data_IF_921891034511
#
_entry.id   IF_921891034511
#
_cell.length_a   1.000
_cell.length_b   1.000
_cell.length_c   1.000
_cell.angle_alpha   90.00
_cell.angle_beta   90.00
_cell.angle_gamma   90.00
#
_symmetry.space_group_name_H-M   'P 1'
#
loop_
_entity.id
_entity.type
_entity.pdbx_description
1 polymer ?
#
# COMPACT_ATOMS: atom_id res chain seq x y z
N UNK A 1 4.63 4.31 -30.85
CA UNK A 1 4.74 5.49 -30.94
C UNK A 1 4.39 5.98 -29.38
N UNK A 2 5.10 6.77 -28.51
CA UNK A 2 4.43 7.26 -27.34
C UNK A 2 3.71 8.60 -27.16
N UNK A 3 2.60 8.58 -26.91
CA UNK A 3 1.24 8.99 -26.92
C UNK A 3 1.99 10.65 -26.80
N UNK A 4 1.59 11.62 -27.03
CA UNK A 4 1.37 12.94 -26.70
C UNK A 4 0.97 13.33 -25.10
N UNK A 5 1.87 14.21 -24.39
CA UNK A 5 1.98 14.22 -22.87
C UNK A 5 0.07 14.35 -22.19
N UNK A 6 -0.36 15.35 -22.86
CA UNK A 6 -2.11 15.79 -22.72
C UNK A 6 -2.85 14.43 -23.21
N UNK A 7 -2.65 14.06 -24.30
CA UNK A 7 -3.42 13.06 -24.76
C UNK A 7 -3.43 11.80 -24.08
N UNK A 8 -2.22 11.72 -23.58
CA UNK A 8 -1.48 10.23 -22.38
C UNK A 8 -2.05 10.28 -21.36
N UNK A 9 -2.76 11.77 -20.44
CA UNK A 9 -2.80 12.06 -19.37
C UNK A 9 -4.81 11.44 -19.47
N UNK A 10 -5.24 12.26 -20.61
CA UNK A 10 -6.51 12.67 -21.27
C UNK A 10 -7.07 10.59 -20.54
N UNK A 11 -6.35 10.15 -21.38
CA UNK A 11 -6.72 8.17 -21.52
C UNK A 11 -6.52 7.83 -20.25
N UNK A 12 -5.60 7.93 -19.60
CA UNK A 12 -5.26 7.28 -18.28
C UNK A 12 -6.99 8.14 -17.48
N UNK A 13 -6.87 8.92 -17.40
CA UNK A 13 -7.79 9.95 -16.30
C UNK A 13 -9.33 9.19 -16.74
N UNK A 14 -9.76 8.68 -17.95
CA UNK A 14 -10.53 8.27 -18.77
C UNK A 14 -11.01 6.55 -17.87
N UNK A 15 -10.12 6.32 -18.33
CA UNK A 15 -9.67 4.25 -17.54
C UNK A 15 -9.64 4.27 -15.98
N UNK A 16 -9.20 5.45 -15.45
CA UNK A 16 -9.45 5.99 -13.67
C UNK A 16 -11.35 5.91 -12.92
N UNK A 17 -11.99 6.66 -14.50
CA UNK A 17 -13.46 6.68 -13.75
C UNK A 17 -14.20 5.39 -13.81
N UNK A 18 -13.62 4.41 -13.70
CA UNK A 18 -14.02 2.95 -14.05
C UNK A 18 -13.36 2.30 -12.82
N UNK A 19 -12.25 2.62 -12.44
CA UNK A 19 -11.14 1.90 -11.69
C UNK A 19 -12.03 2.31 -9.97
N UNK A 20 -12.45 1.39 -9.23
CA UNK A 20 -13.20 1.74 -7.87
C UNK A 20 -12.32 1.44 -7.10
N UNK A 21 -10.82 0.75 -6.82
CA UNK A 21 -9.96 0.45 -6.26
C UNK A 21 -9.02 1.48 -5.56
N UNK A 22 -8.74 2.58 -6.73
CA UNK A 22 -7.78 3.64 -6.65
C UNK A 22 -8.36 5.02 -6.27
N UNK A 23 -7.88 5.93 -6.11
CA UNK A 23 -8.49 7.56 -6.19
C UNK A 23 -8.55 7.93 -7.43
N UNK A 24 -10.11 8.51 -8.16
CA UNK A 24 -9.87 9.38 -9.15
C UNK A 24 -8.80 10.07 -9.51
N UNK A 25 -8.96 10.48 -10.63
CA UNK A 25 -8.19 11.40 -11.48
C UNK A 25 -8.36 12.03 -12.42
N UNK A 26 -8.63 13.54 -12.98
CA UNK A 26 -8.59 14.35 -13.45
C UNK A 26 -7.46 14.04 -14.88
N UNK A 27 -6.84 14.25 -15.53
CA UNK A 27 -6.10 14.66 -16.46
C UNK A 27 -5.04 16.06 -15.71
N UNK A 28 -5.74 17.29 -15.36
CA UNK A 28 -5.14 18.47 -14.74
C UNK A 28 -4.30 18.12 -13.39
N UNK A 29 -4.95 17.05 -12.71
CA UNK A 29 -4.89 16.20 -11.14
C UNK A 29 -3.85 15.31 -11.37
N UNK A 30 -3.20 14.30 -12.64
CA UNK A 30 -2.57 13.66 -12.77
C UNK A 30 -1.00 15.02 -13.85
N UNK A 31 -1.54 15.68 -14.20
CA UNK A 31 -0.43 16.63 -14.46
C UNK A 31 0.43 17.57 -13.74
N UNK A 32 -0.52 18.52 -12.54
CA UNK A 32 -0.16 18.65 -11.25
C UNK A 32 0.94 17.95 -10.47
N UNK A 33 0.72 16.53 -10.17
CA UNK A 33 1.32 15.57 -10.08
C UNK A 33 2.50 15.06 -10.62
N UNK A 34 2.67 15.31 -12.27
CA UNK A 34 3.84 15.72 -12.77
C UNK A 34 4.73 16.97 -12.39
N UNK A 35 4.21 18.16 -12.44
CA UNK A 35 4.83 19.73 -12.34
C UNK A 35 5.18 19.02 -10.97
N UNK A 36 4.60 18.41 -9.55
CA UNK A 36 4.71 18.61 -8.48
C UNK A 36 6.28 17.59 -8.36
N UNK A 37 6.84 16.62 -8.48
CA UNK A 37 7.20 15.46 -8.19
C UNK A 37 8.71 16.20 -9.38
N UNK A 38 8.36 16.53 -10.56
CA UNK A 38 9.78 16.36 -11.92
C UNK A 38 9.71 17.70 -11.98
N UNK A 39 9.25 19.01 -11.72
CA UNK A 39 9.20 20.21 -12.03
C UNK A 39 8.44 20.86 -13.27
N UNK A 40 7.90 22.14 -13.22
CA UNK A 40 6.77 22.61 -14.32
C UNK A 40 7.57 22.07 -15.46
N UNK A 41 6.54 22.04 -16.50
CA UNK A 41 6.95 21.66 -17.50
C UNK A 41 7.59 20.26 -18.03
N UNK A 42 7.94 19.30 -17.00
CA UNK A 42 8.16 18.36 -17.20
C UNK A 42 7.81 17.07 -18.29
N UNK A 43 8.34 16.29 -18.66
CA UNK A 43 7.19 15.49 -20.37
C UNK A 43 7.11 15.60 -21.33
N UNK A 44 6.84 17.46 -21.55
CA UNK A 44 6.65 17.57 -22.46
C UNK A 44 7.54 18.28 -23.56
N UNK A 45 8.15 17.05 -24.16
CA UNK A 45 9.30 16.88 -25.03
C UNK A 45 10.31 18.17 -24.97
N UNK A 46 10.19 19.61 -24.47
CA UNK A 46 11.33 20.42 -24.45
C UNK A 46 12.31 20.19 -23.31
N UNK A 47 13.72 20.53 -23.40
CA UNK A 47 14.15 20.19 -22.19
C UNK A 47 14.19 21.77 -21.41
N UNK A 48 14.42 21.30 -20.02
CA UNK A 48 13.70 22.14 -18.68
C UNK A 48 15.46 22.64 -18.39
N UNK A 49 15.44 24.07 -18.16
CA UNK A 49 16.51 24.72 -17.46
C UNK A 49 16.91 23.95 -16.16
N UNK A 50 17.93 23.54 -15.99
CA UNK A 50 18.58 23.10 -14.72
C UNK A 50 20.03 23.44 -14.04
N UNK A 51 20.08 24.31 -13.29
CA UNK A 51 22.07 24.58 -12.32
C UNK A 51 22.32 24.97 -13.28
N UNK A 52 21.81 26.03 -13.90
CA UNK A 52 22.57 26.66 -15.22
C UNK A 52 23.09 25.93 -16.24
N UNK A 53 22.18 25.11 -17.09
CA UNK A 53 22.16 23.99 -18.04
C UNK A 53 21.00 23.35 -18.30
N UNK A 54 20.74 22.81 -19.08
CA UNK A 54 19.37 22.06 -19.47
C UNK A 54 19.08 20.54 -19.04
N UNK A 55 18.04 20.11 -19.16
CA UNK A 55 17.83 18.77 -18.83
C UNK A 55 17.06 18.22 -19.82
N UNK A 56 16.37 17.25 -20.11
CA UNK A 56 15.33 16.10 -20.30
C UNK A 56 14.94 15.01 -19.16
N UNK A 57 13.91 14.57 -19.41
CA UNK A 57 13.14 13.94 -18.38
C UNK A 57 13.01 12.29 -19.55
N UNK A 58 13.42 11.06 -19.76
CA UNK A 58 13.12 10.30 -20.71
C UNK A 58 12.59 9.23 -19.89
N UNK A 59 11.27 8.58 -20.40
CA UNK A 59 10.78 7.39 -19.75
C UNK A 59 11.61 6.04 -20.12
N UNK A 60 11.74 5.19 -18.90
CA UNK A 60 12.52 4.28 -18.86
C UNK A 60 11.35 3.36 -19.77
N UNK A 61 11.96 2.52 -20.62
CA UNK A 61 10.92 1.57 -20.98
C UNK A 61 11.79 0.29 -21.64
N UNK A 62 11.43 -1.14 -21.70
CA UNK A 62 10.04 -1.79 -21.19
C UNK A 62 10.40 -1.68 -19.42
N UNK A 63 9.17 -1.28 -19.17
CA UNK A 63 8.66 -1.97 -17.16
C UNK A 63 8.50 -3.25 -17.30
N UNK A 64 8.85 -3.70 -16.10
CA UNK A 64 8.29 -4.91 -16.02
C UNK A 64 7.79 -4.86 -14.36
N UNK A 65 6.47 -5.34 -14.21
CA UNK A 65 5.55 -4.83 -12.96
C UNK A 65 5.60 -6.72 -12.51
N UNK A 66 6.05 -7.59 -11.55
CA UNK A 66 5.87 -8.27 -10.73
C UNK A 66 5.04 -8.40 -9.92
N UNK A 67 3.56 -8.86 -10.00
CA UNK A 67 2.53 -8.16 -9.06
C UNK A 67 2.31 -9.77 -8.04
N UNK A 68 1.91 -9.03 -6.49
CA UNK A 68 1.41 -10.19 -5.23
C UNK A 68 0.10 -10.16 -5.80
N UNK A 69 -0.61 -11.31 -5.05
CA UNK A 69 -1.97 -11.94 -5.21
C UNK A 69 -2.63 -11.59 -4.03
N UNK A 70 -2.24 -10.47 -3.05
CA UNK A 70 -3.32 -10.01 -1.74
C UNK A 70 -4.03 -9.00 -2.41
N UNK A 71 -3.44 -8.06 -2.98
CA UNK A 71 -4.45 -6.84 -3.82
C UNK A 71 -4.35 -6.66 -5.03
N UNK A 72 -5.37 -5.64 -5.74
CA UNK A 72 -5.06 -5.27 -7.45
C UNK A 72 -4.43 -4.05 -7.10
N UNK A 73 -4.68 -3.18 -5.93
CA UNK A 73 -4.01 -1.52 -5.67
C UNK A 73 -2.71 -1.16 -6.11
N UNK A 74 -1.75 -2.27 -5.58
CA UNK A 74 -0.65 -1.78 -5.85
C UNK A 74 0.26 -1.84 -7.31
N UNK A 75 -0.63 -3.33 -7.53
CA UNK A 75 -0.30 -3.14 -9.55
C UNK A 75 -1.22 -1.90 -10.36
N UNK A 76 -2.14 -1.91 -10.03
CA UNK A 76 -2.85 -0.48 -10.78
C UNK A 76 -2.18 1.03 -10.46
N UNK A 77 -1.73 1.01 -9.33
CA UNK A 77 -0.84 2.37 -8.75
C UNK A 77 0.56 1.69 -9.96
N UNK A 78 1.18 0.96 -9.52
CA UNK A 78 2.44 0.73 -10.54
C UNK A 78 2.16 0.99 -11.79
N UNK A 79 1.82 0.36 -12.78
CA UNK A 79 0.80 0.26 -14.20
C UNK A 79 0.68 2.07 -14.31
N UNK A 80 -0.44 2.79 -13.32
CA UNK A 80 -0.24 4.52 -14.07
C UNK A 80 0.92 4.95 -13.76
N UNK A 81 1.97 4.55 -12.59
CA UNK A 81 3.25 5.64 -12.81
C UNK A 81 4.06 5.23 -13.75
N UNK A 82 3.68 4.20 -14.23
CA UNK A 82 4.49 4.05 -15.66
C UNK A 82 4.02 4.52 -17.00
N UNK A 83 2.81 4.62 -16.82
CA UNK A 83 1.37 4.99 -17.77
C UNK A 83 1.87 6.99 -17.90
N UNK A 84 1.79 7.65 -16.64
CA UNK A 84 2.36 9.06 -16.92
C UNK A 84 3.07 9.46 -16.88
N UNK A 85 4.30 8.43 -16.74
CA UNK A 85 5.48 8.88 -16.96
C UNK A 85 5.84 8.69 -18.73
N UNK A 86 5.06 7.62 -19.11
CA UNK A 86 5.45 7.90 -20.69
C UNK A 86 6.12 6.38 -21.61
N UNK A 87 6.17 5.53 -20.46
CA UNK A 87 6.62 4.18 -20.74
C UNK A 87 6.26 3.44 -21.75
N UNK A 88 6.88 3.41 -23.05
CA UNK A 88 5.27 2.72 -24.66
C UNK A 88 5.87 1.45 -23.95
N UNK A 89 6.22 0.51 -23.50
CA UNK A 89 5.74 -0.90 -23.31
C UNK A 89 6.09 -0.96 -21.68
N UNK A 90 4.57 -1.80 -21.48
CA UNK A 90 4.71 -2.26 -19.60
C UNK A 90 4.18 -4.05 -19.76
N UNK A 91 4.68 -4.68 -19.22
CA UNK A 91 4.38 -6.03 -18.47
C UNK A 91 4.36 -5.97 -17.38
N UNK A 92 2.97 -7.04 -16.94
CA UNK A 92 2.60 -7.54 -15.93
C UNK A 92 2.37 -8.99 -15.75
N UNK A 93 3.77 -9.42 -14.63
CA UNK A 93 3.46 -10.61 -14.72
C UNK A 93 2.49 -10.73 -13.27
N UNK A 94 1.53 -11.51 -13.40
CA UNK A 94 0.10 -11.86 -12.19
C UNK A 94 0.42 -13.22 -11.83
N UNK A 95 -0.11 -12.83 -10.29
CA UNK A 95 -0.16 -14.39 -10.36
C UNK A 95 -1.23 -15.10 -10.77
N UNK A 96 -0.81 -16.81 -10.75
CA UNK A 96 -1.24 -17.83 -11.56
C UNK A 96 -2.61 -18.01 -10.07
N UNK A 97 -2.64 -18.27 -8.77
CA UNK A 97 -3.45 -19.11 -7.75
C UNK A 97 -4.62 -18.59 -7.45
N UNK A 98 -4.22 -17.25 -8.07
CA UNK A 98 -5.07 -15.97 -7.75
C UNK A 98 -5.58 -14.77 -8.75
N UNK A 99 -7.04 -14.76 -9.37
CA UNK A 99 -7.34 -13.88 -9.66
C UNK A 99 -7.35 -12.34 -9.45
N UNK A 100 -7.16 -11.17 -10.28
CA UNK A 100 -6.69 -10.05 -9.87
C UNK A 100 -7.93 -9.52 -10.87
N UNK A 101 -9.24 -9.40 -10.51
CA UNK A 101 -10.40 -9.03 -11.26
C UNK A 101 -10.08 -7.84 -11.74
N UNK A 102 -9.93 -6.55 -10.58
CA UNK A 102 -9.95 -5.20 -11.34
C UNK A 102 -9.12 -4.69 -11.91
N UNK A 103 -7.71 -5.30 -11.77
CA UNK A 103 -6.64 -5.11 -12.30
C UNK A 103 -6.73 -5.45 -14.10
N UNK A 104 -7.51 -6.47 -14.28
CA UNK A 104 -7.72 -7.45 -15.52
C UNK A 104 -8.54 -6.52 -15.97
N UNK A 105 -9.76 -6.09 -15.46
CA UNK A 105 -10.77 -5.14 -15.87
C UNK A 105 -10.51 -3.73 -16.05
N UNK A 106 -9.49 -2.87 -15.26
CA UNK A 106 -8.46 -1.72 -15.67
C UNK A 106 -7.71 -1.97 -16.84
N UNK A 107 -6.99 -2.88 -17.02
CA UNK A 107 -6.28 -3.20 -18.31
C UNK A 107 -6.85 -3.15 -19.03
N UNK A 108 -8.42 -3.69 -19.47
CA UNK A 108 -9.02 -3.75 -20.05
C UNK A 108 -9.88 -2.55 -20.79
N UNK A 109 -10.01 -1.55 -19.76
CA UNK A 109 -10.42 -0.28 -20.13
C UNK A 109 -9.12 0.58 -20.96
N UNK A 110 -7.84 0.46 -20.58
CA UNK A 110 -7.20 1.12 -21.21
C UNK A 110 -6.95 1.34 -23.02
N UNK A 111 -6.59 1.88 -23.71
CA UNK A 111 -6.66 1.87 -25.26
C UNK A 111 -5.35 1.18 -25.41
N UNK A 112 -5.55 0.36 -26.76
CA UNK A 112 -4.33 -0.72 -27.28
C UNK A 112 -3.00 -0.35 -27.62
N UNK A 113 -3.26 1.17 -27.61
CA UNK A 113 -1.32 2.06 -27.87
C UNK A 113 -0.93 1.79 -26.39
N UNK A 114 -1.22 1.89 -25.37
CA UNK A 114 -0.60 2.06 -23.57
C UNK A 114 -1.38 0.62 -22.73
N UNK A 115 -1.92 -0.09 -23.47
CA UNK A 115 -2.24 -1.52 -22.70
C UNK A 115 -0.65 -2.30 -22.52
N UNK A 116 -0.41 -2.46 -20.98
CA UNK A 116 -0.39 -3.18 -20.86
C UNK A 116 -0.01 -5.04 -21.36
N UNK A 117 1.13 -6.05 -21.55
CA UNK A 117 0.56 -7.17 -21.37
C UNK A 117 0.92 -7.65 -20.37
N UNK A 118 0.12 -9.10 -20.21
CA UNK A 118 -0.41 -9.52 -19.17
C UNK A 118 0.38 -11.14 -19.23
N UNK A 119 1.05 -11.75 -18.08
CA UNK A 119 1.65 -13.04 -18.12
C UNK A 119 1.63 -13.53 -16.85
N UNK A 120 0.55 -14.91 -16.81
CA UNK A 120 0.40 -15.89 -15.63
C UNK A 120 1.81 -16.43 -15.64
N UNK A 121 3.37 -16.74 -16.27
CA UNK A 121 4.38 -17.62 -16.32
C UNK A 121 5.22 -15.89 -15.97
N UNK A 122 6.38 -15.82 -15.17
CA UNK A 122 7.28 -14.62 -16.22
C UNK A 122 7.98 -15.30 -17.28
N UNK A 123 8.44 -14.39 -18.33
CA UNK A 123 8.58 -14.85 -19.62
C UNK A 123 10.28 -13.88 -19.30
N UNK A 124 11.18 -15.27 -19.50
CA UNK A 124 12.97 -14.52 -19.17
C UNK A 124 13.22 -13.65 -19.88
N UNK A 125 13.11 -13.22 -20.93
CA UNK A 125 13.30 -12.22 -22.01
C UNK A 125 12.54 -11.00 -21.01
N UNK A 126 11.10 -10.98 -20.93
CA UNK A 126 10.51 -9.66 -19.82
C UNK A 126 11.52 -9.07 -18.82
N UNK A 127 11.85 -10.17 -18.10
CA UNK A 127 13.11 -9.78 -17.33
C UNK A 127 14.35 -9.37 -17.78
N UNK A 128 14.97 -9.90 -18.62
CA UNK A 128 16.38 -9.19 -19.55
C UNK A 128 16.25 -8.18 -20.09
N UNK A 129 14.96 -7.76 -20.54
CA UNK A 129 14.66 -6.74 -21.48
C UNK A 129 14.37 -5.16 -20.48
N UNK A 130 13.89 -5.41 -19.73
CA UNK A 130 13.20 -4.59 -18.57
C UNK A 130 14.15 -3.75 -18.37
N UNK A 131 13.89 -2.21 -18.36
CA UNK A 131 15.02 -0.85 -17.71
C UNK A 131 14.49 -0.92 -16.86
N UNK A 132 13.20 -1.29 -16.13
CA UNK A 132 12.44 -0.70 -14.99
C UNK A 132 12.18 -2.53 -14.55
N UNK A 133 12.11 -2.79 -13.24
CA UNK A 133 11.98 -4.48 -12.83
C UNK A 133 11.19 -3.58 -11.35
N UNK A 134 10.14 -4.03 -11.56
CA UNK A 134 9.07 -3.25 -10.39
C UNK A 134 8.45 -4.51 -9.20
N UNK A 135 8.87 -5.30 -8.58
CA UNK A 135 8.28 -6.32 -8.17
C UNK A 135 7.80 -6.27 -6.05
N UNK A 136 6.69 -7.24 -6.19
CA UNK A 136 5.66 -6.74 -5.20
C UNK A 136 5.51 -7.98 -4.68
N UNK A 137 6.32 -8.21 -3.30
CA UNK A 137 5.99 -9.66 -2.65
C UNK A 137 6.53 -10.09 -1.59
N UNK A 138 6.83 -11.12 -0.77
CA UNK A 138 7.68 -11.57 0.44
C UNK A 138 9.06 -11.05 0.04
N UNK A 139 9.83 -10.81 1.12
CA UNK A 139 11.05 -10.05 1.42
C UNK A 139 12.26 -11.59 0.69
N UNK A 140 11.75 -12.81 0.76
CA UNK A 140 12.29 -14.18 -0.56
C UNK A 140 12.23 -13.99 -1.91
N UNK A 141 11.36 -13.00 -2.19
CA UNK A 141 10.64 -12.89 -3.44
C UNK A 141 12.10 -11.95 -4.09
N UNK A 142 11.71 -10.49 -3.09
CA UNK A 142 12.52 -9.63 -3.47
C UNK A 142 13.94 -10.16 -3.71
N UNK A 143 14.44 -10.83 -2.47
CA UNK A 143 15.69 -11.24 -2.60
C UNK A 143 16.14 -12.27 -3.78
N UNK A 144 15.24 -13.25 -4.35
CA UNK A 144 14.80 -13.45 -5.46
C UNK A 144 15.63 -12.76 -6.71
N UNK A 145 14.63 -11.70 -7.13
CA UNK A 145 14.83 -10.77 -8.23
C UNK A 145 16.32 -9.91 -8.08
N UNK A 146 16.38 -9.54 -6.74
CA UNK A 146 17.85 -9.03 -6.76
C UNK A 146 19.40 -9.45 -7.13
N UNK A 147 19.13 -10.83 -7.46
CA UNK A 147 19.91 -11.72 -7.75
C UNK A 147 20.32 -11.70 -8.82
N UNK A 148 19.17 -11.60 -9.65
CA UNK A 148 19.05 -11.59 -11.38
C UNK A 148 19.11 -10.34 -12.08
N UNK A 149 18.76 -9.32 -11.40
CA UNK A 149 18.50 -8.05 -11.86
C UNK A 149 19.99 -7.72 -12.41
N UNK A 150 20.23 -7.14 -13.43
CA UNK A 150 21.39 -6.71 -14.46
C UNK A 150 21.58 -5.22 -13.91
N UNK A 151 23.02 -5.16 -13.95
CA UNK A 151 23.66 -3.41 -13.83
C UNK A 151 23.33 -1.96 -13.94
N UNK A 152 22.82 -2.36 -15.43
CA UNK A 152 22.06 -1.32 -16.23
C UNK A 152 20.10 -1.14 -15.76
N UNK A 153 20.07 -2.11 -14.89
CA UNK A 153 17.97 -2.13 -14.90
C UNK A 153 18.04 -1.31 -13.54
N UNK A 154 17.43 -0.59 -13.35
CA UNK A 154 16.31 -0.29 -12.26
C UNK A 154 15.78 -0.79 -11.66
N UNK A 155 16.14 -1.72 -10.45
CA UNK A 155 15.33 -2.46 -9.35
C UNK A 155 14.22 -1.33 -8.28
N UNK A 156 13.22 -1.69 -8.56
CA UNK A 156 11.89 -1.17 -7.35
C UNK A 156 11.50 -2.03 -6.41
N UNK A 157 12.09 -2.33 -5.10
CA UNK A 157 11.61 -3.79 -4.47
C UNK A 157 10.87 -2.71 -3.05
N UNK A 158 9.51 -3.76 -3.66
CA UNK A 158 8.42 -3.66 -2.67
C UNK A 158 8.29 -4.86 -2.09
N UNK A 159 8.76 -4.68 -1.10
CA UNK A 159 9.10 -5.97 0.12
C UNK A 159 7.64 -6.05 1.60
N UNK A 160 7.62 -7.03 2.27
CA UNK A 160 6.92 -6.87 3.38
C UNK A 160 6.75 -5.32 3.93
N UNK A 161 5.67 -4.98 4.40
CA UNK A 161 4.94 -3.77 5.17
C UNK A 161 4.13 -3.94 6.43
N UNK A 162 4.50 -2.99 7.62
CA UNK A 162 3.45 -2.90 8.51
C UNK A 162 3.10 -1.57 8.43
N UNK A 163 1.81 -1.07 8.81
CA UNK A 163 1.43 -0.36 9.15
C UNK A 163 0.36 -0.36 9.98
N UNK A 164 0.15 0.43 11.06
CA UNK A 164 -0.70 0.81 12.20
C UNK A 164 -1.18 2.04 12.83
N UNK A 165 -2.16 1.90 13.32
CA UNK A 165 -2.55 3.08 14.19
C UNK A 165 -2.33 3.81 15.46
N UNK A 166 -2.43 4.91 15.69
CA UNK A 166 -1.53 5.55 17.37
C UNK A 166 -2.63 6.70 17.70
N UNK A 167 -3.38 6.48 18.60
CA UNK A 167 -4.55 6.54 18.99
C UNK A 167 -4.05 7.07 20.48
N UNK A 168 -3.66 8.41 20.38
CA UNK A 168 -2.86 9.21 21.88
C UNK A 168 -4.14 10.49 22.41
N UNK A 169 -5.51 10.40 21.91
CA UNK A 169 -6.73 11.38 22.54
C UNK A 169 -7.93 10.29 22.56
N UNK A 170 -9.01 11.54 23.11
CA UNK A 170 -9.93 10.77 23.07
C UNK A 170 -10.79 10.60 21.85
N UNK A 171 -11.55 9.49 21.98
CA UNK A 171 -11.89 9.05 20.57
C UNK A 171 -13.42 8.98 20.62
N UNK A 172 -14.36 9.02 19.33
CA UNK A 172 -15.69 8.64 19.53
C UNK A 172 -16.05 7.81 18.76
N UNK A 173 -17.29 7.72 18.30
CA UNK A 173 -17.75 6.69 17.02
C UNK A 173 -17.64 6.81 15.66
N UNK A 174 -17.13 8.07 15.71
CA UNK A 174 -16.46 8.24 14.19
C UNK A 174 -15.07 7.65 14.06
N UNK A 175 -14.54 8.14 14.85
CA UNK A 175 -12.84 7.43 14.68
C UNK A 175 -12.96 6.04 15.03
N UNK A 176 -14.11 4.93 15.41
CA UNK A 176 -13.93 3.99 15.61
C UNK A 176 -14.63 3.52 14.07
N UNK A 177 -15.06 3.96 13.54
CA UNK A 177 -15.87 3.74 12.45
C UNK A 177 -14.60 3.95 11.04
N UNK A 178 -13.96 4.84 11.28
CA UNK A 178 -12.91 5.39 10.76
C UNK A 178 -11.73 3.78 10.48
N UNK A 179 -11.63 3.56 11.91
CA UNK A 179 -10.65 2.61 11.98
C UNK A 179 -10.96 1.06 11.92
N UNK A 180 -12.32 1.10 12.05
CA UNK A 180 -13.05 0.14 11.11
C UNK A 180 -12.62 0.24 9.61
N UNK A 181 -13.06 1.01 9.18
CA UNK A 181 -13.21 1.14 7.55
C UNK A 181 -11.77 0.93 6.89
N UNK A 182 -10.77 1.06 7.73
CA UNK A 182 -8.80 1.15 7.41
C UNK A 182 -8.59 -0.76 7.75
N UNK A 183 -9.40 -1.10 8.37
CA UNK A 183 -9.65 -2.87 8.74
C UNK A 183 -10.09 -3.52 7.72
N UNK A 184 -10.87 -2.89 7.39
CA UNK A 184 -11.89 -3.47 6.23
C UNK A 184 -11.62 -3.52 4.94
N UNK A 185 -11.02 -2.30 4.67
CA UNK A 185 -10.77 -2.40 3.32
C UNK A 185 -9.78 -3.12 2.80
N UNK A 186 -10.15 -4.08 1.34
CA UNK A 186 -9.11 -5.14 1.06
C UNK A 186 -9.23 -6.37 1.91
N UNK A 187 -9.70 -6.47 2.80
CA UNK A 187 -9.65 -7.28 3.67
C UNK A 187 -8.61 -7.60 4.46
N UNK A 188 -7.75 -6.25 4.96
CA UNK A 188 -6.59 -6.12 5.38
C UNK A 188 -5.93 -6.84 5.09
N UNK A 189 -5.52 -7.11 3.58
CA UNK A 189 -4.58 -7.43 2.54
C UNK A 189 -3.19 -6.43 2.11
N UNK A 190 -3.47 -5.69 2.10
CA UNK A 190 -2.92 -4.00 1.56
C UNK A 190 -1.73 -3.95 2.71
N UNK A 191 -0.36 -3.30 1.76
CA UNK A 191 0.81 -2.92 2.98
C UNK A 191 0.36 -1.83 3.57
N UNK A 192 -0.48 -1.19 3.78
CA UNK A 192 -0.98 0.08 3.99
C UNK A 192 -2.26 -0.24 4.90
N UNK A 193 -2.60 -1.46 4.98
CA UNK A 193 -3.60 -1.99 6.13
C UNK A 193 -3.20 -2.58 7.12
N UNK A 194 -4.19 -1.64 8.68
CA UNK A 194 -3.22 -1.59 9.83
C UNK A 194 -3.17 -2.90 10.27
N UNK A 195 -2.35 -3.01 10.69
CA UNK A 195 -2.24 -4.96 11.37
C UNK A 195 -2.41 -4.50 13.37
N UNK A 196 -2.35 -3.38 13.72
CA UNK A 196 -2.39 -2.81 15.17
C UNK A 196 -2.96 -1.52 15.54
N UNK A 197 -3.24 -0.88 16.44
CA UNK A 197 -3.51 0.10 16.75
C UNK A 197 -2.91 0.14 18.25
N UNK A 198 -1.80 1.32 18.67
CA UNK A 198 -1.34 1.57 19.86
C UNK A 198 -2.17 2.76 20.30
N UNK A 199 -2.49 2.53 21.22
CA UNK A 199 -3.81 3.33 22.10
C UNK A 199 -2.71 3.68 23.69
N UNK A 200 -2.89 4.87 23.48
CA UNK A 200 -3.02 5.89 24.39
C UNK A 200 -3.77 5.97 26.23
N UNK A 201 -3.45 5.35 26.88
CA UNK A 201 -5.24 5.22 28.38
C UNK A 201 -5.55 4.21 27.95
N UNK A 202 -7.20 4.07 27.89
CA UNK A 202 -8.00 2.73 28.38
C UNK A 202 -8.10 2.19 26.67
N UNK A 203 -6.80 1.13 26.50
CA UNK A 203 -6.43 0.45 25.40
C UNK A 203 -7.71 -0.56 25.29
N UNK A 204 -8.40 -0.94 27.00
CA UNK A 204 -9.41 -1.98 26.97
C UNK A 204 -11.16 -1.75 26.57
N UNK A 205 -11.24 -0.46 26.72
CA UNK A 205 -12.41 0.20 26.15
C UNK A 205 -12.66 0.21 25.04
N UNK A 206 -11.24 1.01 24.37
CA UNK A 206 -11.19 1.08 23.27
C UNK A 206 -11.16 -0.52 22.00
N UNK A 207 -10.63 -1.07 22.79
CA UNK A 207 -10.76 -2.31 21.90
C UNK A 207 -12.08 -3.16 22.18
N UNK A 208 -12.83 -3.33 23.02
CA UNK A 208 -14.54 -3.41 23.20
C UNK A 208 -15.03 -2.10 22.35
N UNK A 209 -14.79 -1.31 22.18
CA UNK A 209 -15.72 -0.46 21.82
C UNK A 209 -15.30 -0.91 19.80
N UNK A 210 -14.26 -0.68 19.80
CA UNK A 210 -14.15 -1.02 18.27
C UNK A 210 -15.28 -2.43 17.83
N UNK A 211 -14.64 -3.66 18.72
CA UNK A 211 -15.02 -4.74 18.52
C UNK A 211 -16.95 -4.81 18.50
N UNK A 212 -17.89 -3.54 19.09
CA UNK A 212 -18.73 -3.45 19.27
C UNK A 212 -18.83 -2.20 17.48
N UNK A 213 -18.10 -2.03 17.27
CA UNK A 213 -18.39 -0.89 15.84
C UNK A 213 -18.21 -2.28 14.94
N UNK A 214 -17.26 -3.29 15.06
CA UNK A 214 -17.30 -4.52 13.83
C UNK A 214 -18.87 -5.01 13.34
N UNK A 215 -19.32 -5.26 14.90
CA UNK A 215 -20.34 -5.99 15.07
C UNK A 215 -21.74 -5.14 14.37
N UNK A 216 -21.64 -3.35 14.49
CA UNK A 216 -22.87 -2.98 13.44
C UNK A 216 -22.25 -2.68 12.16
N UNK A 217 -21.08 -2.71 11.66
CA UNK A 217 -20.64 -1.96 10.18
C UNK A 217 -19.95 -2.96 9.26
N UNK A 218 -19.26 -4.42 10.20
CA UNK A 218 -18.62 -5.72 9.16
C UNK A 218 -19.94 -6.06 7.83
N UNK A 219 -21.05 -6.27 8.36
CA UNK A 219 -22.20 -6.86 7.71
C UNK A 219 -22.25 -5.87 6.59
N UNK A 220 -22.35 -4.87 6.14
CA UNK A 220 -22.63 -4.18 5.09
C UNK A 220 -21.18 -4.25 4.27
N UNK A 221 -20.83 -5.21 4.71
CA UNK A 221 -18.82 -5.13 3.09
C UNK A 221 -18.76 -6.63 3.63
N UNK A 222 -19.24 -7.64 3.13
CA UNK A 222 -19.00 -9.25 2.76
C UNK A 222 -17.32 -9.63 3.14
N UNK A 223 -17.08 -10.14 3.82
CA UNK A 223 -15.75 -10.61 3.89
C UNK A 223 -15.21 -11.69 2.40
N UNK A 224 -13.86 -11.27 2.26
CA UNK A 224 -13.30 -12.58 1.54
C UNK A 224 -13.18 -13.87 1.93
N UNK A 225 -13.69 -14.82 1.32
CA UNK A 225 -13.91 -16.31 2.10
C UNK A 225 -12.18 -16.54 1.99
N UNK A 226 -12.07 -17.31 3.40
CA UNK A 226 -11.05 -17.67 3.60
C UNK A 226 -10.18 -18.69 2.91
N UNK A 227 -8.89 -19.60 2.53
CA UNK A 227 -8.61 -20.28 2.12
C UNK A 227 -8.83 -21.30 3.55
N UNK A 228 -8.85 -22.71 3.36
CA UNK A 228 -8.42 -23.54 4.24
C UNK A 228 -7.56 -23.00 5.23
N UNK A 229 -6.22 -23.20 4.85
CA UNK A 229 -5.15 -22.66 4.98
C UNK A 229 -5.89 -21.44 5.83
N UNK A 230 -5.37 -20.25 5.50
CA UNK A 230 -5.86 -19.33 6.43
C UNK A 230 -7.17 -18.94 7.45
N UNK A 231 -8.03 -19.93 7.16
CA UNK A 231 -9.16 -20.45 8.20
C UNK A 231 -8.36 -20.93 9.15
N UNK A 232 -7.42 -21.77 9.03
CA UNK A 232 -6.69 -22.65 10.22
C UNK A 232 -5.69 -21.57 10.48
N UNK A 233 -5.23 -20.39 10.05
CA UNK A 233 -4.08 -19.47 10.75
C UNK A 233 -5.13 -18.05 11.59
N UNK A 234 -6.26 -18.23 11.07
CA UNK A 234 -7.64 -17.16 11.69
C UNK A 234 -7.94 -18.11 13.31
N UNK A 235 -8.35 -19.04 13.49
CA UNK A 235 -8.38 -19.74 14.28
C UNK A 235 -7.76 -20.12 14.85
N UNK A 236 -6.54 -20.09 14.96
CA UNK A 236 -4.42 -20.50 15.63
C UNK A 236 -4.46 -19.14 16.51
N UNK A 237 -4.81 -18.02 15.96
CA UNK A 237 -4.81 -16.72 16.16
C UNK A 237 -5.60 -16.61 17.07
N UNK A 238 -6.64 -16.78 16.51
CA UNK A 238 -8.13 -16.56 17.81
C UNK A 238 -7.82 -17.65 19.61
N UNK A 239 -7.23 -18.94 19.14
CA UNK A 239 -7.35 -20.00 20.25
C UNK A 239 -5.90 -19.44 20.78
N UNK A 240 -5.23 -19.11 19.91
CA UNK A 240 -3.82 -18.75 21.26
C UNK A 240 -4.25 -17.39 22.11
N UNK A 241 -4.86 -16.39 21.54
CA UNK A 241 -5.38 -15.37 22.33
C UNK A 241 -6.10 -15.28 23.53
N UNK A 242 -7.28 -16.56 23.30
CA UNK A 242 -8.38 -16.55 24.45
C UNK A 242 -7.62 -17.62 25.14
N UNK A 243 -6.77 -18.32 24.74
CA UNK A 243 -6.18 -19.27 26.07
C UNK A 243 -5.40 -18.22 26.95
N UNK A 244 -4.46 -17.21 26.61
CA UNK A 244 -3.93 -16.26 27.06
C UNK A 244 -4.97 -15.20 27.93
N UNK A 245 -5.99 -15.22 27.52
CA UNK A 245 -7.25 -14.43 28.35
C UNK A 245 -7.34 -15.19 29.46
N UNK A 246 -7.77 -16.47 29.37
CA UNK A 246 -8.11 -17.41 30.02
C UNK A 246 -6.92 -17.40 31.45
N UNK A 247 -5.67 -17.38 30.96
CA UNK A 247 -4.41 -17.30 32.24
C UNK A 247 -4.69 -16.39 32.97
N UNK A 248 -5.27 -14.95 32.12
CA UNK A 248 -5.62 -13.74 33.26
C UNK A 248 -4.37 -13.07 32.65
N UNK A 249 -3.36 -12.92 31.86
CA UNK A 249 -2.32 -12.11 31.49
C UNK A 249 -2.79 -10.43 31.27
N UNK A 250 -3.92 -10.14 31.11
CA UNK A 250 -4.61 -8.58 31.11
C UNK A 250 -5.41 -9.02 29.21
N UNK A 251 -4.89 -9.89 27.86
CA UNK A 251 -5.12 -10.09 26.88
C UNK A 251 -7.01 -10.28 26.71
N UNK A 252 -7.94 -9.89 25.86
CA UNK A 252 -8.92 -9.76 25.51
C UNK A 252 -9.27 -10.15 24.22
N UNK A 253 -10.24 -10.96 23.55
CA UNK A 253 -10.28 -11.83 22.33
C UNK A 253 -12.12 -11.04 22.10
N UNK A 254 -12.56 -10.35 20.74
CA UNK A 254 -13.64 -10.20 20.33
C UNK A 254 -13.40 -10.74 19.24
N UNK A 255 -14.52 -11.43 18.48
CA UNK A 255 -14.31 -11.78 16.83
C UNK A 255 -16.02 -12.09 16.53
N UNK A 256 -16.10 -12.29 15.45
CA UNK A 256 -17.80 -12.52 14.74
C UNK A 256 -18.28 -13.48 15.44
N UNK A 257 -19.82 -13.37 15.91
CA UNK A 257 -20.08 -14.22 16.22
C UNK A 257 -20.82 -15.29 15.90
N UNK A 258 -20.73 -15.45 14.11
CA UNK A 258 -20.35 -16.83 14.24
C UNK A 258 -19.59 -16.47 12.81
N UNK A 259 -18.29 -17.86 12.52
CA UNK A 259 -17.26 -17.92 11.94
C UNK A 259 -16.40 -16.79 11.65
N UNK A 260 -15.60 -16.53 11.01
CA UNK A 260 -14.16 -15.97 11.19
C UNK A 260 -14.25 -14.46 9.99
N UNK A 261 -15.29 -13.77 10.39
CA UNK A 261 -15.15 -12.63 9.58
C UNK A 261 -14.37 -11.50 10.09
N UNK A 262 -13.99 -11.36 11.21
CA UNK A 262 -13.35 -10.36 11.97
C UNK A 262 -13.00 -10.85 13.16
N UNK A 263 -12.13 -10.22 13.57
CA UNK A 263 -11.44 -10.62 15.16
C UNK A 263 -10.63 -9.70 15.85
N UNK A 264 -10.91 -8.73 17.36
CA UNK A 264 -10.50 -7.56 17.84
C UNK A 264 -9.40 -8.45 18.68
N UNK A 265 -8.19 -8.12 18.90
CA UNK A 265 -7.48 -8.88 20.33
C UNK A 265 -7.26 -7.64 20.89
N UNK A 266 -7.56 -7.68 22.17
CA UNK A 266 -6.69 -6.24 22.92
C UNK A 266 -5.21 -7.38 23.63
N UNK A 267 -4.50 -7.39 23.41
CA UNK A 267 -3.04 -7.53 23.32
C UNK A 267 -1.76 -6.65 24.88
N UNK A 268 -1.62 -7.27 25.64
CA UNK A 268 -1.09 -6.23 26.83
C UNK A 268 0.61 -6.09 26.48
N UNK A 269 1.40 -7.40 25.70
CA UNK A 269 2.16 -7.45 25.58
C UNK A 269 2.92 -6.49 24.63
N UNK A 270 4.21 -6.10 24.54
CA UNK A 270 4.45 -5.11 24.11
C UNK A 270 5.10 -5.43 22.45
N UNK A 271 5.49 -6.63 22.63
CA UNK A 271 5.96 -7.27 21.60
C UNK A 271 4.74 -7.26 19.74
N UNK A 272 5.29 -7.14 18.80
CA UNK A 272 4.30 -6.97 17.35
C UNK A 272 4.79 -8.44 16.78
N UNK A 273 3.74 -9.39 16.99
CA UNK A 273 3.26 -10.18 16.49
C UNK A 273 2.81 -10.17 15.17
N UNK A 274 3.09 -10.98 13.88
CA UNK A 274 2.45 -11.21 12.82
C UNK A 274 0.85 -11.23 12.88
N UNK A 275 -0.24 -10.76 12.40
CA UNK A 275 -1.60 -10.86 12.20
C UNK A 275 -2.17 -12.07 11.40
N UNK A 276 -2.82 -12.60 11.06
CA UNK A 276 -3.35 -13.45 10.34
C UNK A 276 -3.95 -13.11 9.23
N UNK A 277 -3.66 -11.49 9.12
CA UNK A 277 -4.75 -10.54 8.48
C UNK A 277 -6.16 -10.88 8.12
N UNK A 278 -6.84 -10.71 7.20
CA UNK A 278 -8.38 -10.97 6.68
C UNK A 278 -8.93 -10.21 8.28
N UNK A 279 -9.35 -9.07 8.08
CA UNK A 279 -9.86 -8.21 9.29
C UNK A 279 -9.57 -8.74 10.76
N UNK A 280 -8.07 -8.95 11.38
CA UNK A 280 -8.03 -9.25 12.38
C UNK A 280 -6.89 -8.29 12.83
N UNK A 281 -7.69 -7.22 13.60
CA UNK A 281 -6.55 -6.21 14.38
C UNK A 281 -6.34 -6.50 16.17
N UNK A 282 -5.18 -6.22 16.09
CA UNK A 282 -4.75 -6.30 17.82
C UNK A 282 -4.93 -4.68 18.03
N UNK A 283 -5.37 -4.41 19.12
CA UNK A 283 -5.30 -3.41 19.87
C UNK A 283 -3.96 -3.70 21.17
N UNK A 284 -2.95 -2.49 21.27
CA UNK A 284 -1.75 -2.43 22.41
C UNK A 284 -2.13 -1.64 23.16
N UNK A 285 -1.79 -1.45 24.30
CA UNK A 285 -1.75 -0.12 25.02
C UNK A 285 -0.45 0.09 24.62
N UNK A 286 0.05 1.72 24.75
CA UNK A 286 1.01 2.43 24.71
C UNK A 286 1.92 2.45 26.06
N UNK A 287 2.96 1.96 25.84
CA UNK A 287 3.97 1.44 26.74
C UNK A 287 5.45 2.67 26.07
N UNK A 288 6.59 2.26 27.21
CA UNK A 288 8.01 2.97 26.38
C UNK A 288 8.41 1.39 26.12
N UNK A 289 7.73 0.59 26.47
CA UNK A 289 8.34 -1.20 25.83
C UNK A 289 8.02 -1.31 24.51
N UNK A 290 6.24 -0.63 24.12
CA UNK A 290 6.15 -0.97 22.74
C UNK A 290 6.16 -0.17 21.70
N UNK A 291 6.54 1.17 22.65
CA UNK A 291 7.89 2.26 21.60
C UNK A 291 8.89 1.97 21.16
N UNK A 292 9.90 1.30 22.24
CA UNK A 292 11.21 0.33 21.51
C UNK A 292 10.53 -0.57 20.58
N UNK A 293 10.02 -1.61 20.88
CA UNK A 293 9.68 -2.32 19.58
C UNK A 293 9.10 -2.17 18.52
N UNK A 294 8.73 -0.43 18.54
CA UNK A 294 8.13 -0.14 17.00
C UNK A 294 9.58 0.67 16.19
N UNK A 295 10.35 0.85 17.36
CA UNK A 295 11.81 1.26 16.59
C UNK A 295 12.17 0.13 15.74
N UNK A 296 12.34 -1.05 16.37
CA UNK A 296 12.68 -2.24 15.20
C UNK A 296 12.40 -2.72 14.20
N UNK A 297 10.83 -2.31 14.33
CA UNK A 297 10.19 -2.32 12.68
C UNK A 297 10.12 -1.48 11.59
N UNK A 298 10.79 -0.58 12.22
CA UNK A 298 11.14 1.14 11.53
C UNK A 298 10.95 0.87 10.41
N UNK A 299 12.43 -0.14 9.53
CA UNK A 299 12.36 -0.58 8.03
C UNK A 299 11.21 -1.28 7.45
N UNK A 300 10.84 -1.25 8.28
CA UNK A 300 9.32 -2.21 7.26
C UNK A 300 8.10 -1.10 7.33
N UNK A 301 8.07 -0.32 8.15
CA UNK A 301 7.14 0.78 8.26
C UNK A 301 6.43 1.50 7.33
N UNK A 302 5.40 1.36 6.61
CA UNK A 302 4.69 2.14 6.05
C UNK A 302 3.51 3.43 6.19
N UNK A 303 2.62 2.92 6.66
CA UNK A 303 1.59 3.96 7.12
C UNK A 303 1.29 4.16 8.60
N UNK A 304 1.08 5.09 9.12
CA UNK A 304 0.71 5.39 10.09
C UNK A 304 -0.27 6.39 10.35
N UNK A 305 -1.68 5.71 10.88
CA UNK A 305 -2.92 7.02 10.72
C UNK A 305 -2.37 7.24 12.77
N UNK A 306 -2.99 8.45 12.85
CA UNK A 306 -2.79 9.33 13.93
C UNK A 306 -4.15 9.71 14.46
N UNK A 307 -4.20 9.47 15.90
CA UNK A 307 -4.97 10.34 16.45
C UNK A 307 -5.12 10.84 17.99
N UNK A 308 -4.85 12.20 18.02
CA UNK A 308 -5.42 13.22 17.55
C UNK A 308 -4.34 13.60 16.18
N UNK A 309 -4.60 14.23 14.71
CA UNK A 309 -4.16 14.36 13.97
C UNK A 309 -3.29 16.06 13.94
N UNK A 310 -2.54 16.01 15.37
CA UNK A 310 -1.72 17.19 15.67
C UNK A 310 -0.01 16.92 15.08
N UNK A 311 0.81 18.87 15.35
CA UNK A 311 2.06 18.40 14.53
C UNK A 311 3.05 17.37 15.54
N UNK A 312 2.48 17.33 17.00
CA UNK A 312 3.30 16.21 17.77
C UNK A 312 2.99 15.25 17.19
N UNK A 313 2.42 14.60 17.50
CA UNK A 313 1.94 13.14 16.50
C UNK A 313 2.58 12.59 14.95
N UNK A 314 2.46 13.41 14.40
CA UNK A 314 2.91 13.81 13.05
C UNK A 314 4.46 13.63 13.43
N UNK A 315 5.30 14.56 13.96
CA UNK A 315 6.52 14.82 13.99
C UNK A 315 7.21 12.86 14.94
N UNK A 316 6.22 12.71 15.98
CA UNK A 316 6.16 11.23 16.55
C UNK A 316 6.44 9.93 15.32
N UNK A 317 5.29 10.27 14.40
CA UNK A 317 5.30 9.53 13.46
C UNK A 317 7.02 8.73 12.44
N UNK A 318 6.56 10.48 11.58
CA UNK A 318 8.24 10.49 11.39
C UNK A 318 9.40 10.54 11.96
N UNK A 319 9.15 10.32 13.01
CA UNK A 319 10.42 10.39 13.96
C UNK A 319 10.74 8.12 14.05
N UNK A 320 9.56 7.91 13.93
CA UNK A 320 9.52 6.14 13.93
C UNK A 320 9.71 6.07 12.73
N UNK A 321 10.02 6.61 11.34
CA UNK A 321 10.31 6.12 10.08
C UNK A 321 9.27 6.11 9.18
N UNK A 322 7.73 6.32 10.03
CA UNK A 322 6.50 6.31 9.04
C UNK A 322 7.06 7.22 7.33
N UNK A 323 6.66 6.42 6.80
CA UNK A 323 6.74 7.00 5.00
C UNK A 323 5.22 7.52 4.72
N UNK A 324 4.70 7.37 5.46
CA UNK A 324 3.28 8.18 5.25
C UNK A 324 2.39 8.33 6.62
N UNK A 325 1.91 9.15 6.85
CA UNK A 325 1.17 9.62 8.47
C UNK A 325 -0.10 10.10 7.36
N UNK A 326 -1.55 9.88 8.21
CA UNK A 326 -2.49 10.13 7.86
C UNK A 326 -3.69 9.82 9.13
N UNK A 327 -4.81 10.56 8.82
CA UNK A 327 -5.79 10.39 9.87
C UNK A 327 -6.51 8.82 9.38
N UNK A 328 -6.76 8.31 10.40
CA UNK A 328 -7.61 6.97 11.11
C UNK A 328 -8.83 7.03 9.57
N UNK A 329 -9.24 5.89 9.16
CA UNK A 329 -9.72 5.63 7.89
C UNK A 329 -9.29 6.24 6.42
N UNK A 330 -8.25 6.56 6.20
CA UNK A 330 -7.50 7.61 5.03
C UNK A 330 -6.69 6.35 4.57
N UNK A 331 -6.08 5.25 5.79
CA UNK A 331 -5.23 4.34 5.40
C UNK A 331 -5.18 4.06 4.05
N UNK A 332 -6.12 3.54 3.47
CA UNK A 332 -6.27 2.60 2.02
C UNK A 332 -6.08 3.17 1.30
N UNK A 333 -6.44 4.22 1.06
CA UNK A 333 -6.64 5.67 0.21
C UNK A 333 -5.91 6.64 0.05
N UNK A 334 -4.42 6.49 -0.27
CA UNK A 334 -3.26 7.79 -0.49
C UNK A 334 -3.88 8.52 -1.41
N UNK A 335 -3.29 9.62 -1.43
CA UNK A 335 -3.21 10.59 -2.85
C UNK A 335 -2.43 10.23 -4.11
N UNK A 336 -2.63 10.42 -5.24
CA UNK A 336 -1.59 10.10 -6.33
C UNK A 336 -0.49 10.63 -5.92
N UNK A 337 -0.19 12.08 -5.55
CA UNK A 337 1.40 12.35 -5.22
C UNK A 337 2.09 11.87 -3.49
N UNK A 338 1.59 10.55 -3.26
CA UNK A 338 2.47 9.63 -2.30
C UNK A 338 3.64 9.22 -2.83
N UNK A 339 4.35 9.40 -1.91
CA UNK A 339 5.64 8.63 -2.43
C UNK A 339 5.79 7.21 -1.87
N UNK A 340 5.07 5.97 -2.73
CA UNK A 340 5.18 4.70 -2.52
C UNK A 340 5.93 4.12 -1.57
N UNK A 341 6.20 3.86 -0.49
CA UNK A 341 7.43 3.25 -0.42
C UNK A 341 8.81 4.13 0.46
N UNK A 342 8.51 5.60 0.02
CA UNK A 342 9.17 6.65 0.98
C UNK A 342 10.20 6.90 -0.78
N UNK A 343 9.83 6.82 -1.95
CA UNK A 343 10.52 6.84 -3.13
C UNK A 343 9.96 7.79 -3.75
N UNK A 344 10.94 8.52 -4.96
CA UNK A 344 10.07 9.63 -6.07
C UNK A 344 9.04 8.15 -6.89
N UNK A 345 7.65 8.65 -6.86
CA UNK A 345 6.80 8.09 -7.46
C UNK A 345 7.09 8.09 -9.19
N UNK A 346 7.30 9.02 -9.65
CA UNK A 346 7.49 9.27 -10.99
C UNK A 346 9.24 9.20 -11.51
N UNK A 347 9.56 9.63 -10.86
CA UNK A 347 11.45 9.83 -11.22
C UNK A 347 11.70 8.28 -11.17
N UNK A 348 11.41 7.62 -10.28
CA UNK A 348 11.81 6.15 -9.97
C UNK A 348 11.64 5.67 -11.71
N UNK A 349 11.12 5.98 -12.28
CA UNK A 349 10.61 4.98 -13.79
C UNK A 349 11.59 5.64 -15.17
N UNK A 350 12.30 6.98 -14.54
CA UNK A 350 12.74 8.16 -15.09
C UNK A 350 14.08 8.09 -15.44
N UNK A 351 14.91 8.20 -16.66
CA UNK A 351 16.09 8.62 -16.94
C UNK A 351 16.40 10.37 -17.25
N UNK A 352 17.28 10.63 -16.04
CA UNK A 352 17.89 12.21 -16.71
C UNK A 352 18.94 12.31 -17.66
N UNK A 353 18.76 13.02 -18.46
CA UNK A 353 19.46 13.33 -19.33
C UNK A 353 20.26 15.09 -19.51
N UNK A 354 21.08 15.11 -18.96
CA UNK A 354 21.42 16.64 -19.18
C UNK A 354 22.33 16.58 -20.53
N UNK A 355 21.95 18.27 -20.77
CA UNK A 355 22.11 18.89 -22.19
C UNK A 355 22.96 19.83 -21.69
N UNK A 356 24.28 19.70 -21.67
CA UNK A 356 25.30 20.83 -22.30
C UNK A 356 25.83 21.41 -23.01
N UNK A 357 26.54 22.90 -23.00
CA UNK A 357 26.21 23.31 -24.06
C UNK A 357 27.91 23.35 -24.70
#
# INVERSE_FOLDING_TARGET
MILPFRERLERISAALQGCPIVQMASAEELARWVDAELGPGALREEPLPYGGRRRRLEPLSPILHVVSGNTPHAAVQSLVRGLVTGAAVQWIKVPRAVRLAELEDFVATLPEGIRPSLAPELPLSWLEQAAVVAVFGADETIRDFARRIQPWQRFLPHGHKVSFGWIRGPYDDELLSAVTRDVIAFDQLGCLSPQFYLVAGDARSFAQDLAATFVREAPHWPPLRPTTHDAARLREFRDVHELRAACGDGTAVWGSAEGLAWTVVLDPRPEFGGTPLLRSVVVKPESDAALEQLRRIAPVLSTVAVHPYTEEGLTLAVRLGAQRVCRAGAMQNPDWLWHHDGWPSLGAFLRYVDLEN
#
